data_IF_213443340233
#
_entry.id   IF_213443340233
#
_cell.length_a   1.000
_cell.length_b   1.000
_cell.length_c   1.000
_cell.angle_alpha   90.00
_cell.angle_beta   90.00
_cell.angle_gamma   90.00
#
_symmetry.space_group_name_H-M   'P 1'
#
loop_
_entity.id
_entity.type
_entity.pdbx_description
1 polymer ?
#
# COMPACT_ATOMS: atom_id res chain seq x y z
N UNK A 1 43.78 19.18 -4.93
CA UNK A 1 42.44 17.93 -4.41
C UNK A 1 42.84 17.00 -3.77
N UNK A 2 41.69 17.07 -2.40
CA UNK A 2 42.16 15.76 -1.30
C UNK A 2 41.90 14.24 -1.77
N UNK A 3 43.04 13.89 -1.60
CA UNK A 3 43.04 12.43 -1.71
C UNK A 3 41.45 11.49 -1.31
N UNK A 4 40.74 10.77 -2.03
CA UNK A 4 39.76 10.25 -2.65
C UNK A 4 40.43 8.73 -1.64
N UNK A 5 39.44 8.31 -0.20
CA UNK A 5 40.61 7.11 0.05
C UNK A 5 39.54 5.90 -0.82
N UNK A 6 40.58 5.07 -1.50
CA UNK A 6 40.57 4.14 -2.81
C UNK A 6 40.06 3.00 -1.71
N UNK A 7 38.81 2.42 -1.23
CA UNK A 7 38.00 1.62 -0.96
C UNK A 7 38.17 0.31 -1.69
N UNK A 8 39.19 -0.63 -1.66
CA UNK A 8 39.64 -1.85 -1.53
C UNK A 8 38.67 -2.46 -1.21
N UNK A 9 37.60 -3.14 -1.95
CA UNK A 9 36.71 -3.92 -1.82
C UNK A 9 37.72 -5.65 -2.26
N UNK A 10 37.90 -6.28 -1.33
CA UNK A 10 38.74 -7.03 -1.38
C UNK A 10 37.44 -8.23 -1.37
N UNK A 11 37.13 -8.96 -2.57
CA UNK A 11 36.41 -9.75 -2.51
C UNK A 11 36.54 -11.12 -2.01
N UNK A 12 36.17 -11.33 -0.24
CA UNK A 12 36.44 -12.30 -0.20
C UNK A 12 35.60 -13.72 -0.92
N UNK A 13 36.55 -14.50 -1.36
CA UNK A 13 36.23 -15.73 -2.01
C UNK A 13 34.46 -16.17 -0.68
N UNK A 14 33.18 -16.25 -1.46
CA UNK A 14 32.34 -16.92 -0.49
C UNK A 14 32.84 -18.24 -0.51
N UNK A 15 33.06 -18.91 0.82
CA UNK A 15 32.98 -20.15 1.19
C UNK A 15 31.52 -21.08 0.35
N UNK A 16 32.20 -21.71 0.15
CA UNK A 16 31.33 -22.63 -0.66
C UNK A 16 30.07 -23.60 -0.17
N UNK A 17 30.31 -23.82 1.55
CA UNK A 17 29.67 -24.49 2.64
C UNK A 17 29.38 -23.63 3.77
N UNK A 18 28.73 -22.38 3.24
CA UNK A 18 28.04 -21.15 4.22
C UNK A 18 26.29 -21.52 3.34
N UNK A 19 25.37 -22.15 3.84
CA UNK A 19 24.32 -22.49 3.32
C UNK A 19 23.76 -21.08 2.79
N UNK A 20 23.78 -19.93 1.74
CA UNK A 20 23.15 -18.72 1.93
C UNK A 20 21.66 -19.08 2.46
N UNK A 21 21.55 -17.72 3.28
CA UNK A 21 20.61 -17.62 4.60
C UNK A 21 19.48 -16.51 3.49
N UNK A 22 19.17 -17.71 2.40
CA UNK A 22 17.85 -17.40 1.61
C UNK A 22 16.65 -17.49 1.90
N UNK A 23 16.50 -17.71 2.88
CA UNK A 23 15.40 -17.97 3.66
C UNK A 23 14.26 -19.41 3.28
N UNK A 24 15.08 -19.51 2.32
CA UNK A 24 14.90 -21.08 1.61
C UNK A 24 15.73 -22.21 2.00
N UNK A 25 14.97 -23.61 1.69
CA UNK A 25 15.48 -25.09 1.99
C UNK A 25 16.17 -25.26 0.54
N UNK A 26 16.90 -26.29 0.72
CA UNK A 26 17.66 -26.79 -0.32
C UNK A 26 16.95 -27.50 -1.10
N UNK A 27 15.54 -27.52 -1.19
CA UNK A 27 14.43 -28.36 -2.06
C UNK A 27 13.43 -26.50 -2.53
N UNK A 28 13.93 -25.86 -2.26
CA UNK A 28 13.08 -24.51 -2.40
C UNK A 28 12.09 -24.26 -1.77
N UNK A 29 11.40 -25.27 -0.71
CA UNK A 29 10.36 -24.32 0.35
C UNK A 29 10.92 -23.22 1.66
N UNK A 30 10.11 -22.57 1.38
CA UNK A 30 10.55 -21.55 2.80
C UNK A 30 10.65 -21.46 3.88
N UNK A 31 11.81 -21.35 4.81
CA UNK A 31 11.68 -21.94 6.05
C UNK A 31 10.95 -20.85 6.77
N UNK A 32 10.42 -21.32 8.45
CA UNK A 32 9.80 -20.47 8.91
C UNK A 32 9.72 -19.50 9.26
N UNK A 33 11.46 -18.99 9.71
CA UNK A 33 11.95 -17.81 9.86
C UNK A 33 11.68 -16.30 8.70
N UNK A 34 11.65 -17.28 7.65
CA UNK A 34 11.34 -16.25 6.22
C UNK A 34 9.75 -15.98 6.00
N UNK A 35 9.16 -17.17 6.42
CA UNK A 35 7.55 -16.71 6.28
C UNK A 35 7.48 -15.07 7.34
N UNK A 36 7.75 -16.08 8.65
CA UNK A 36 7.66 -15.13 9.82
C UNK A 36 7.86 -13.72 9.53
N UNK A 37 9.62 -13.26 9.21
CA UNK A 37 9.93 -11.98 8.77
C UNK A 37 8.75 -11.60 7.46
N UNK A 38 8.50 -11.98 6.40
CA UNK A 38 7.85 -12.02 5.90
C UNK A 38 6.41 -11.32 5.71
N UNK A 39 5.79 -12.02 7.09
CA UNK A 39 4.70 -11.33 7.68
C UNK A 39 4.47 -10.36 8.32
N UNK A 40 5.84 -10.63 9.04
CA UNK A 40 6.32 -9.36 10.37
C UNK A 40 6.44 -7.25 8.82
N UNK A 41 7.25 -8.53 7.76
CA UNK A 41 7.34 -7.13 7.17
C UNK A 41 5.94 -6.27 6.38
N UNK A 42 5.35 -7.33 5.89
CA UNK A 42 4.03 -6.83 5.62
C UNK A 42 2.70 -6.12 6.28
N UNK A 43 3.07 -7.17 7.80
CA UNK A 43 1.71 -6.10 8.56
C UNK A 43 2.12 -5.13 9.13
N UNK A 44 3.61 -4.60 9.46
CA UNK A 44 4.32 -3.08 9.18
C UNK A 44 3.95 -2.61 8.63
N UNK A 45 4.44 -2.96 7.27
CA UNK A 45 3.87 -1.77 6.08
C UNK A 45 2.18 -1.65 6.19
N UNK A 46 1.52 -2.93 6.32
CA UNK A 46 -0.02 -2.18 6.35
C UNK A 46 -1.00 -1.68 7.23
N UNK A 47 0.05 -1.24 8.21
CA UNK A 47 -0.72 -0.45 9.22
C UNK A 47 -1.02 1.28 8.63
N UNK A 48 -0.66 1.85 8.32
CA UNK A 48 -0.83 2.78 7.42
C UNK A 48 -0.55 3.09 5.61
N UNK A 49 -0.51 1.81 5.00
CA UNK A 49 -0.44 2.04 3.49
C UNK A 49 -1.63 2.52 3.19
N UNK A 50 -2.44 2.08 3.61
CA UNK A 50 -3.82 3.07 3.11
C UNK A 50 -4.69 4.13 3.10
N UNK A 51 -3.34 5.22 4.44
CA UNK A 51 -3.68 6.49 4.69
C UNK A 51 -2.59 7.00 3.53
N UNK A 52 -1.34 6.65 3.32
CA UNK A 52 -0.57 6.65 2.39
C UNK A 52 -1.39 7.06 0.93
N UNK A 53 -1.89 5.89 0.33
CA UNK A 53 -1.99 5.29 -0.79
C UNK A 53 -3.69 6.68 -1.14
N UNK A 54 -4.51 6.73 -0.10
CA UNK A 54 -5.15 7.78 0.25
C UNK A 54 -4.98 9.03 0.08
N UNK A 55 -3.92 9.50 0.23
CA UNK A 55 -3.15 10.57 0.36
C UNK A 55 -2.23 10.91 -0.88
N UNK A 56 -2.21 10.05 -1.77
CA UNK A 56 -1.87 10.69 -3.11
C UNK A 56 -2.32 11.17 -3.44
N UNK A 57 -2.06 12.16 -5.03
CA UNK A 57 -2.83 12.67 -5.49
C UNK A 57 -4.37 12.05 -6.10
N UNK A 58 -3.70 10.66 -7.08
CA UNK A 58 -4.81 9.59 -7.44
C UNK A 58 -5.92 9.29 -6.60
N UNK A 59 -5.36 8.81 -5.47
CA UNK A 59 -6.57 8.85 -4.05
C UNK A 59 -7.23 10.12 -3.70
N UNK A 60 -6.77 11.10 -3.46
CA UNK A 60 -7.87 12.32 -3.36
C UNK A 60 -8.39 12.58 -4.60
N UNK A 61 -8.05 12.64 -6.28
CA UNK A 61 -9.08 12.86 -6.88
C UNK A 61 -10.29 12.08 -7.29
N UNK A 62 -9.85 10.40 -6.76
CA UNK A 62 -11.16 9.29 -6.56
C UNK A 62 -11.94 9.68 -5.38
N UNK A 63 -11.58 10.00 -4.45
CA UNK A 63 -11.97 10.63 -3.48
C UNK A 63 -13.22 11.82 -3.19
N UNK A 64 -12.80 12.85 -3.62
CA UNK A 64 -13.34 13.98 -4.50
C UNK A 64 -14.83 13.71 -5.53
N UNK A 65 -14.42 12.09 -6.42
CA UNK A 65 -15.16 12.25 -7.67
C UNK A 65 -16.25 11.08 -6.95
N UNK A 66 -16.05 10.33 -5.85
CA UNK A 66 -17.31 9.83 -5.13
C UNK A 66 -17.40 10.61 -4.39
N UNK A 67 -17.41 11.57 -3.77
CA UNK A 67 -17.74 12.50 -3.11
C UNK A 67 -18.90 13.34 -3.46
N UNK A 68 -18.69 13.92 -4.62
CA UNK A 68 -19.44 14.66 -5.82
C UNK A 68 -20.47 13.96 -6.35
N UNK A 69 -20.34 12.43 -6.45
CA UNK A 69 -21.56 11.89 -7.01
C UNK A 69 -22.51 11.45 -5.72
N UNK A 70 -22.13 11.35 -4.66
CA UNK A 70 -22.92 11.37 -3.36
C UNK A 70 -23.52 12.90 -3.30
N UNK A 71 -23.02 13.57 -3.25
CA UNK A 71 -23.73 14.93 -3.37
C UNK A 71 -24.68 15.30 -4.09
N UNK A 72 -24.39 14.86 -5.24
CA UNK A 72 -25.33 14.91 -6.84
C UNK A 72 -26.61 13.94 -6.26
N UNK A 73 -26.11 13.55 -6.29
CA UNK A 73 -27.51 11.97 -5.28
C UNK A 73 -28.14 12.53 -4.59
N UNK A 74 -27.58 13.32 -3.22
CA UNK A 74 -28.35 13.84 -2.15
C UNK A 74 -29.37 14.65 -2.25
N UNK A 75 -29.01 15.58 -3.48
CA UNK A 75 -29.34 16.60 -4.06
C UNK A 75 -30.72 16.13 -5.02
N UNK A 76 -30.26 15.42 -6.15
CA UNK A 76 -31.68 14.54 -6.40
C UNK A 76 -32.82 13.90 -5.59
N UNK A 77 -32.44 13.52 -4.61
CA UNK A 77 -33.15 12.87 -3.94
C UNK A 77 -34.16 13.87 -3.09
N UNK A 78 -33.00 14.74 -2.31
CA UNK A 78 -33.95 16.04 -1.84
C UNK A 78 -34.85 16.48 -2.67
N UNK A 79 -35.09 16.96 -4.18
CA UNK A 79 -35.39 17.55 -5.42
C UNK A 79 -37.19 16.43 -5.12
N UNK A 80 -36.53 15.08 -5.25
CA UNK A 80 -37.87 14.06 -5.52
C UNK A 80 -38.60 14.05 -4.23
N UNK A 81 -38.13 14.27 -2.99
CA UNK A 81 -38.66 14.32 -1.61
C UNK A 81 -39.93 15.71 -1.64
N UNK A 82 -39.24 16.81 -2.34
CA UNK A 82 -39.48 17.66 -2.37
C UNK A 82 -41.35 18.18 -2.76
N UNK A 83 -41.05 17.47 -4.11
CA UNK A 83 -41.85 17.33 -5.34
C UNK A 83 -43.14 16.46 -4.66
N UNK A 84 -42.60 15.12 -4.26
CA UNK A 84 -43.89 14.57 -3.76
C UNK A 84 -44.29 15.24 -2.03
N UNK A 85 -43.87 16.23 -1.71
CA UNK A 85 -44.50 17.03 -0.74
C UNK A 85 -45.10 17.92 -1.33
N UNK A 86 -44.48 18.74 -2.03
CA UNK A 86 -45.59 19.92 -2.77
C UNK A 86 -46.64 19.43 -3.46
N UNK A 87 -46.98 17.93 -3.71
CA UNK A 87 -48.10 17.68 -3.99
C UNK A 87 -49.51 16.88 -3.49
N UNK A 88 -49.54 17.61 -2.31
CA UNK A 88 -51.02 16.68 -1.37
C UNK A 88 -52.00 16.84 -1.62
N UNK A 89 -52.17 18.03 -2.57
CA UNK A 89 -53.60 18.42 -3.19
C UNK A 89 -54.21 18.96 -4.46
N UNK A 90 -54.13 18.12 -5.34
CA UNK A 90 -54.48 17.92 -6.61
C UNK A 90 -55.10 16.51 -7.28
#
# INVERSE_FOLDING_TARGET
MPDEPIIDAEVVPADPGTPADTGYTPGGVPTFDSVREKIENRYTSSIGSAELDAETPEGRTIAEQYDARQRAAAERLAQIRESMSQDPDQ
#
